data_IF_606979717713
#
_entry.id   IF_606979717713
#
_cell.length_a   1.000
_cell.length_b   1.000
_cell.length_c   1.000
_cell.angle_alpha   90.00
_cell.angle_beta   90.00
_cell.angle_gamma   90.00
#
_symmetry.space_group_name_H-M   'P 1'
#
loop_
_entity.id
_entity.type
_entity.pdbx_description
1 polymer ?
#
# COMPACT_ATOMS: atom_id res chain seq x y z
N UNK A 1 -1.65 -1.11 27.71
CA UNK A 1 -1.99 -0.77 26.06
C UNK A 1 -2.60 0.72 25.40
N UNK A 2 -3.65 1.13 26.02
CA UNK A 2 -4.21 2.01 25.93
C UNK A 2 -3.40 3.60 26.44
N UNK A 3 -2.30 3.67 26.93
CA UNK A 3 -1.68 4.48 27.70
C UNK A 3 -0.28 4.80 26.43
N UNK A 4 0.14 3.89 25.46
CA UNK A 4 0.74 3.64 24.50
C UNK A 4 0.24 4.42 23.32
N UNK A 5 -1.20 5.27 23.46
CA UNK A 5 -1.31 6.11 22.20
C UNK A 5 -2.38 7.30 23.05
N UNK A 6 -1.82 7.61 23.96
CA UNK A 6 -2.04 8.63 24.77
C UNK A 6 -1.27 9.82 24.20
N UNK A 7 -1.85 11.30 24.25
CA UNK A 7 -0.91 12.56 23.72
C UNK A 7 0.01 12.39 24.20
N UNK A 8 1.17 12.53 23.30
CA UNK A 8 2.61 13.37 23.54
C UNK A 8 3.46 12.14 23.40
N UNK A 9 3.09 10.90 23.03
CA UNK A 9 3.98 9.28 23.10
C UNK A 9 4.01 9.24 21.44
N UNK A 10 3.43 9.66 21.01
CA UNK A 10 3.91 9.68 19.05
C UNK A 10 4.78 10.76 18.89
N UNK A 11 6.01 11.26 19.74
CA UNK A 11 6.89 11.87 19.28
C UNK A 11 6.41 13.18 19.33
N UNK A 12 5.28 13.60 19.57
CA UNK A 12 5.22 15.09 20.37
C UNK A 12 4.75 15.99 18.76
N UNK A 13 4.66 15.59 17.72
CA UNK A 13 3.81 16.32 16.64
C UNK A 13 3.25 16.02 16.23
N UNK A 14 1.89 16.96 16.05
CA UNK A 14 0.79 16.87 15.53
C UNK A 14 0.66 16.36 14.10
N UNK A 15 -0.56 15.66 14.14
CA UNK A 15 -1.50 14.95 12.82
C UNK A 15 -0.92 16.02 11.36
N UNK A 16 -0.99 17.14 11.57
CA UNK A 16 -0.53 18.02 10.64
C UNK A 16 0.50 17.99 10.19
N UNK A 17 1.59 18.60 11.28
CA UNK A 17 2.68 18.05 10.99
C UNK A 17 3.40 16.92 10.30
N UNK A 18 3.19 15.65 11.23
CA UNK A 18 3.27 14.73 9.68
C UNK A 18 2.96 14.51 8.54
N UNK A 19 1.75 14.81 8.25
CA UNK A 19 1.02 15.22 7.16
C UNK A 19 1.78 15.68 6.07
N UNK A 20 2.25 17.08 6.48
CA UNK A 20 2.91 18.09 6.35
C UNK A 20 4.27 17.55 5.55
N UNK A 21 4.72 16.91 6.19
CA UNK A 21 6.32 16.71 6.26
C UNK A 21 6.10 15.23 4.95
N UNK A 22 5.36 14.41 5.43
CA UNK A 22 5.23 13.41 4.31
C UNK A 22 4.54 14.02 2.50
N UNK A 23 4.12 14.90 2.95
CA UNK A 23 3.47 15.63 1.41
C UNK A 23 4.77 16.36 0.89
N UNK A 24 5.61 16.73 1.77
CA UNK A 24 6.92 17.71 1.21
C UNK A 24 7.56 17.11 0.77
N UNK A 25 7.87 15.78 1.66
CA UNK A 25 8.69 14.29 1.21
C UNK A 25 8.76 14.25 -0.34
N UNK A 26 7.28 13.52 -0.45
CA UNK A 26 6.95 13.36 -1.89
C UNK A 26 7.16 13.94 -2.88
N UNK A 27 6.77 15.18 -2.92
CA UNK A 27 6.90 16.47 -3.89
C UNK A 27 8.71 16.62 -3.99
N UNK A 28 9.05 16.71 -2.66
CA UNK A 28 10.52 16.83 -3.39
C UNK A 28 11.56 15.46 -3.93
N UNK A 29 10.97 14.08 -3.26
CA UNK A 29 11.31 12.93 -4.85
C UNK A 29 10.66 13.18 -5.65
N UNK A 30 9.46 13.82 -5.79
CA UNK A 30 8.87 13.90 -7.42
C UNK A 30 9.64 14.57 -8.81
N UNK A 31 9.98 15.65 -8.08
CA UNK A 31 10.94 16.86 -8.65
C UNK A 31 12.64 16.68 -9.16
N UNK A 32 12.87 15.41 -7.53
CA UNK A 32 14.13 14.78 -8.03
C UNK A 32 13.92 13.81 -9.28
N UNK A 33 13.26 13.07 -9.36
CA UNK A 33 13.21 11.85 -10.08
C UNK A 33 12.78 12.59 -11.66
N UNK A 34 12.10 13.92 -11.77
CA UNK A 34 11.78 14.73 -12.92
C UNK A 34 13.04 15.21 -13.00
N UNK A 35 14.03 15.79 -12.30
CA UNK A 35 15.17 16.22 -13.29
C UNK A 35 16.28 15.07 -13.11
N UNK A 36 16.26 13.52 -13.39
CA UNK A 36 16.71 12.82 -13.69
C UNK A 36 16.52 12.15 -14.82
N UNK A 37 14.80 12.90 -15.40
CA UNK A 37 14.46 12.09 -17.09
C UNK A 37 13.60 11.08 -16.60
N UNK A 38 13.20 10.85 -15.42
CA UNK A 38 12.06 10.11 -15.07
C UNK A 38 10.50 10.60 -15.80
N UNK A 39 9.88 9.39 -16.29
CA UNK A 39 8.17 9.98 -16.48
C UNK A 39 7.21 9.38 -15.95
N UNK A 40 7.74 7.99 -15.70
CA UNK A 40 6.14 7.40 -14.82
C UNK A 40 7.32 6.98 -13.54
N UNK A 41 6.07 6.85 -12.71
CA UNK A 41 6.40 7.40 -11.31
C UNK A 41 5.03 6.52 -10.49
N UNK A 42 5.82 5.40 -9.10
CA UNK A 42 4.55 4.64 -8.79
C UNK A 42 5.08 4.62 -7.32
N UNK A 43 4.00 4.99 -6.34
CA UNK A 43 4.18 5.40 -5.12
C UNK A 43 2.96 4.32 -4.71
N UNK A 44 3.13 3.59 -3.96
CA UNK A 44 2.55 2.44 -3.64
C UNK A 44 2.47 2.47 -2.05
N UNK A 45 1.65 3.21 -0.95
CA UNK A 45 0.72 2.94 0.40
C UNK A 45 1.28 1.61 1.07
N UNK A 46 2.24 1.44 1.32
CA UNK A 46 2.27 -0.12 2.76
C UNK A 46 1.43 0.18 4.00
N UNK A 47 0.83 1.39 4.37
CA UNK A 47 0.44 2.29 5.27
C UNK A 47 -0.80 2.58 4.57
N UNK A 48 -2.24 1.83 4.80
CA UNK A 48 -3.56 2.71 3.58
C UNK A 48 -3.63 4.21 4.30
N UNK A 49 -3.71 4.38 5.42
CA UNK A 49 -3.89 6.24 5.72
C UNK A 49 -3.12 6.95 5.36
N UNK A 50 -1.67 6.74 4.43
CA UNK A 50 -0.96 7.19 3.40
C UNK A 50 -1.64 6.95 1.94
N UNK A 51 -2.28 6.42 1.69
CA UNK A 51 -2.91 6.69 0.42
C UNK A 51 -3.48 8.47 -0.23
N UNK A 52 -4.40 8.96 0.86
CA UNK A 52 -4.77 10.05 0.31
C UNK A 52 -3.82 11.52 0.23
N UNK A 53 -2.77 11.20 1.09
CA UNK A 53 -1.58 12.31 0.85
C UNK A 53 -1.33 12.22 -0.36
N UNK A 54 -0.75 10.90 -0.72
CA UNK A 54 -0.13 10.34 -1.87
C UNK A 54 -0.66 10.36 -2.87
N UNK A 55 -1.92 10.59 -3.00
CA UNK A 55 -3.21 10.95 -4.40
C UNK A 55 -3.10 11.94 -4.37
N UNK A 56 -3.09 12.84 -3.23
CA UNK A 56 -3.27 14.37 -3.54
C UNK A 56 -1.86 14.89 -3.90
N UNK A 57 -0.47 14.62 -3.16
CA UNK A 57 0.58 14.58 -4.29
C UNK A 57 0.86 14.38 -5.50
N UNK A 58 0.42 13.47 -5.71
CA UNK A 58 0.73 13.09 -7.06
C UNK A 58 -0.57 13.90 -7.86
N UNK A 59 -1.30 13.94 -7.84
CA UNK A 59 -2.67 15.04 -8.76
C UNK A 59 -1.87 16.43 -8.63
N UNK A 60 -1.34 17.12 -8.28
CA UNK A 60 -1.05 18.32 -7.48
C UNK A 60 0.14 18.30 -8.68
N UNK A 61 1.12 17.34 -8.38
CA UNK A 61 2.66 17.69 -9.39
C UNK A 61 2.15 17.10 -10.45
N UNK A 62 1.53 16.24 -11.08
CA UNK A 62 0.85 16.17 -12.74
C UNK A 62 0.53 17.27 -13.29
N UNK A 63 -0.42 17.81 -12.63
CA UNK A 63 -1.22 19.18 -13.01
C UNK A 63 -0.17 20.33 -13.69
N UNK A 64 1.05 20.58 -13.05
CA UNK A 64 2.19 20.84 -13.10
C UNK A 64 2.98 20.43 -14.23
N UNK A 65 2.98 19.51 -14.54
CA UNK A 65 3.78 18.56 -15.22
C UNK A 65 3.33 17.32 -16.18
N UNK A 66 2.71 17.91 -17.21
CA UNK A 66 1.82 17.20 -17.66
C UNK A 66 2.47 15.74 -18.96
N UNK A 67 3.50 16.17 -18.86
CA UNK A 67 4.46 14.92 -19.46
C UNK A 67 4.97 14.17 -18.54
N UNK A 68 4.98 13.91 -16.97
CA UNK A 68 4.79 12.88 -16.36
C UNK A 68 3.62 12.24 -16.01
N UNK A 69 3.48 11.01 -15.69
CA UNK A 69 2.29 10.04 -15.21
C UNK A 69 2.80 9.77 -13.78
N UNK A 70 2.19 9.37 -12.43
CA UNK A 70 1.83 9.48 -12.11
C UNK A 70 1.28 8.66 -10.60
N UNK A 71 1.79 6.85 -10.83
CA UNK A 71 0.17 6.21 -10.09
C UNK A 71 0.33 6.37 -8.43
N UNK A 72 -0.67 6.55 -7.71
CA UNK A 72 -0.53 6.50 -6.42
C UNK A 72 -1.56 5.82 -5.75
N UNK A 73 -1.47 4.93 -4.59
CA UNK A 73 -2.49 4.35 -4.19
C UNK A 73 -2.09 3.10 -3.24
N UNK A 74 -2.67 2.03 -3.00
CA UNK A 74 -2.71 0.58 -2.31
C UNK A 74 -2.31 -0.48 -3.42
N UNK A 75 -1.93 -1.71 -2.88
CA UNK A 75 -1.57 -2.21 -3.66
C UNK A 75 -2.31 -2.89 -4.34
N UNK A 76 -4.16 -2.74 -2.98
CA UNK A 76 -5.12 -3.76 -3.52
C UNK A 76 -6.16 -2.65 -4.61
N UNK A 77 -5.98 -1.71 -4.54
CA UNK A 77 -6.44 -0.39 -5.61
C UNK A 77 -6.63 -1.63 -7.25
N UNK A 78 -5.52 -1.72 -7.71
CA UNK A 78 -5.31 -2.00 -9.36
C UNK A 78 -6.55 -3.29 -9.49
N UNK A 79 -6.62 -4.47 -8.67
CA UNK A 79 -7.24 -5.38 -8.42
C UNK A 79 -8.48 -5.49 -7.96
N UNK A 80 -8.98 -3.91 -7.35
CA UNK A 80 -10.52 -4.09 -6.41
C UNK A 80 -11.78 -4.50 -7.27
N UNK A 81 -11.49 -4.86 -8.54
CA UNK A 81 -12.34 -5.67 -9.48
C UNK A 81 -12.59 -7.26 -9.35
N UNK A 82 -11.57 -7.72 -8.57
CA UNK A 82 -11.63 -9.18 -8.42
C UNK A 82 -11.65 -9.78 -7.62
N UNK A 83 -10.64 -8.43 -5.78
CA UNK A 83 -11.24 -8.40 -4.80
C UNK A 83 -11.65 -7.33 -4.33
N UNK A 84 -13.15 -7.56 -3.90
CA UNK A 84 -13.62 -6.47 -3.52
C UNK A 84 -13.10 -5.64 -2.29
N UNK A 85 -12.69 -6.71 -1.31
CA UNK A 85 -12.47 -6.70 -0.05
C UNK A 85 -11.18 -6.59 0.24
N UNK A 86 -10.11 -6.52 -0.77
CA UNK A 86 -8.64 -6.02 -0.90
C UNK A 86 -8.53 -5.29 -0.22
N UNK A 87 -7.22 -5.62 0.45
CA UNK A 87 -6.52 -4.78 1.96
C UNK A 87 -7.25 -4.55 2.92
N UNK A 88 -6.06 -4.90 3.85
CA UNK A 88 -7.14 -5.13 5.21
C UNK A 88 -5.67 -4.88 6.58
N UNK A 89 -6.14 -4.92 7.35
CA UNK A 89 -5.38 -5.03 8.40
C UNK A 89 -4.55 -5.82 9.22
N UNK A 90 -3.29 -6.40 9.08
CA UNK A 90 -2.82 -7.61 9.62
C UNK A 90 -3.51 -9.37 9.27
N UNK A 91 -4.90 -9.42 8.62
CA UNK A 91 -5.91 -9.90 7.95
C UNK A 91 -5.39 -10.85 7.30
N UNK A 92 -6.07 -11.73 6.45
CA UNK A 92 -5.69 -12.39 5.05
C UNK A 92 -4.98 -12.43 4.25
N UNK A 93 -5.39 -10.73 3.58
CA UNK A 93 -5.11 -9.86 2.54
C UNK A 93 -3.14 -9.75 3.15
N UNK A 94 -2.89 -8.81 3.62
CA UNK A 94 -1.44 -8.58 4.56
C UNK A 94 -0.96 -9.65 4.65
N UNK A 95 -1.43 -11.08 5.49
CA UNK A 95 -0.47 -11.67 5.85
C UNK A 95 -0.22 -12.80 4.81
N UNK A 96 -1.47 -13.24 4.03
CA UNK A 96 -0.94 -13.75 2.73
C UNK A 96 0.10 -13.50 1.90
N UNK A 97 0.34 -12.44 1.85
CA UNK A 97 1.23 -11.26 1.04
C UNK A 97 2.38 -11.58 1.03
N UNK A 98 2.28 -11.55 2.27
CA UNK A 98 3.67 -11.47 3.73
C UNK A 98 4.30 -12.92 3.78
N UNK A 99 3.20 -13.78 3.98
CA UNK A 99 3.39 -15.32 3.58
C UNK A 99 4.08 -15.66 2.44
N UNK A 100 3.74 -15.23 1.20
CA UNK A 100 4.58 -15.66 -0.15
C UNK A 100 5.65 -14.91 -0.49
N UNK A 101 5.52 -13.86 0.00
CA UNK A 101 6.90 -12.98 -0.17
C UNK A 101 8.54 -13.22 1.03
N UNK A 102 7.86 -13.38 2.42
CA UNK A 102 8.70 -13.85 3.30
C UNK A 102 8.29 -14.67 4.08
N UNK A 103 7.93 -15.81 3.72
CA UNK A 103 7.38 -16.95 4.90
C UNK A 103 7.92 -17.43 6.11
N UNK A 104 9.00 -16.90 6.40
CA UNK A 104 9.95 -17.09 7.44
C UNK A 104 9.62 -15.92 8.62
N UNK A 105 8.76 -14.47 8.10
CA UNK A 105 8.53 -13.75 8.95
C UNK A 105 6.89 -14.01 9.25
N UNK A 106 6.16 -15.40 9.03
CA UNK A 106 4.73 -15.13 9.34
C UNK A 106 4.52 -16.56 10.01
N UNK A 107 4.30 -16.21 11.10
CA UNK A 107 3.77 -17.47 12.13
C UNK A 107 2.37 -17.23 12.75
N UNK A 108 1.48 -17.55 11.85
CA UNK A 108 0.02 -17.53 12.26
C UNK A 108 -0.40 -18.72 13.47
N UNK A 109 0.65 -19.54 13.67
CA UNK A 109 0.09 -20.56 14.56
C UNK A 109 0.18 -19.56 16.46
N UNK A 110 0.83 -18.66 16.18
CA UNK A 110 0.79 -17.62 17.69
C UNK A 110 -0.73 -16.91 18.02
N UNK A 111 -1.83 -17.31 16.96
CA UNK A 111 -3.06 -16.80 17.40
C UNK A 111 -3.78 -17.64 17.36
N UNK A 112 -3.42 -19.35 17.54
CA UNK A 112 -4.12 -20.25 18.25
C UNK A 112 -5.11 -20.61 17.26
N UNK A 113 -5.95 -22.26 17.62
CA UNK A 113 -6.86 -22.35 16.75
C UNK A 113 -7.68 -22.45 17.15
N UNK A 114 -8.21 -21.94 18.14
CA UNK A 114 -9.65 -21.50 18.25
C UNK A 114 -10.09 -20.08 17.82
N UNK A 115 -10.76 -20.64 16.73
CA UNK A 115 -11.19 -18.99 15.86
C UNK A 115 -12.45 -18.38 16.93
N UNK A 116 -13.31 -18.92 18.02
CA UNK A 116 -13.83 -18.18 18.83
C UNK A 116 -13.08 -17.29 19.46
N UNK A 117 -12.08 -17.25 19.70
CA UNK A 117 -11.50 -15.82 19.76
C UNK A 117 -10.70 -15.22 18.96
N UNK A 118 -10.98 -13.71 18.64
CA UNK A 118 -10.89 -13.16 18.04
C UNK A 118 -9.09 -12.37 18.25
N UNK A 119 -8.70 -12.64 16.79
CA UNK A 119 -7.04 -11.72 16.95
C UNK A 119 -7.30 -10.26 17.67
N UNK A 120 -6.01 -10.10 18.57
CA UNK A 120 -6.08 -8.46 18.79
C UNK A 120 -5.31 -7.19 17.50
N UNK A 121 -5.69 -6.40 17.19
CA UNK A 121 -5.41 -5.63 16.34
C UNK A 121 -5.18 -6.25 14.61
N UNK A 122 -6.32 -6.90 14.92
CA UNK A 122 -6.51 -7.60 13.01
C UNK A 122 -8.01 -6.75 12.86
N UNK A 123 -7.61 -6.14 11.37
CA UNK A 123 -9.59 -5.67 11.17
C UNK A 123 -9.02 -6.43 9.61
N UNK A 124 -10.10 -7.12 9.31
CA UNK A 124 -10.38 -8.21 8.16
C UNK A 124 -10.66 -9.30 8.51
N UNK A 125 -10.47 -10.34 6.99
CA UNK A 125 -10.98 -12.29 7.15
C UNK A 125 -9.79 -12.55 8.23
N UNK A 126 -9.72 -13.34 8.92
CA UNK A 126 -9.03 -13.65 10.07
C UNK A 126 -7.89 -14.41 9.33
N UNK A 127 -6.62 -14.64 9.15
CA UNK A 127 -5.64 -15.36 8.80
C UNK A 127 -5.16 -16.54 8.84
N UNK A 128 -5.83 -17.30 10.03
CA UNK A 128 -6.10 -18.77 10.30
C UNK A 128 -6.87 -19.08 9.22
N UNK A 129 -6.52 -19.62 7.70
CA UNK A 129 -7.56 -20.15 6.79
C UNK A 129 -6.27 -21.41 6.00
N UNK A 130 -6.99 -22.03 5.50
CA UNK A 130 -6.32 -22.98 4.88
C UNK A 130 -5.80 -22.82 3.90
N UNK A 131 -6.27 -22.22 2.92
CA UNK A 131 -6.11 -21.54 1.53
C UNK A 131 -5.31 -20.15 1.58
N UNK A 132 -4.41 -19.95 3.03
CA UNK A 132 -3.55 -18.47 2.99
C UNK A 132 -2.39 -18.70 1.88
N UNK A 133 -1.34 -19.85 1.62
CA UNK A 133 -0.45 -20.19 0.66
C UNK A 133 -0.84 -19.48 -0.94
N UNK A 134 -1.89 -20.28 -0.97
CA UNK A 134 -2.33 -20.09 -2.20
C UNK A 134 -3.19 -19.13 -2.91
N UNK A 135 -4.33 -18.89 -1.74
CA UNK A 135 -4.24 -17.55 -1.77
C UNK A 135 -3.13 -15.95 -1.77
N UNK A 136 -2.47 -16.50 -0.71
CA UNK A 136 -1.13 -15.05 -1.22
C UNK A 136 -0.66 -15.28 -2.32
N UNK A 137 -0.26 -16.41 -3.37
CA UNK A 137 0.29 -16.85 -4.46
C UNK A 137 -0.29 -16.45 -5.02
N UNK A 138 -1.42 -16.69 -4.99
CA UNK A 138 -2.47 -15.46 -6.60
C UNK A 138 -2.70 -14.18 -6.36
N UNK A 139 -3.05 -13.81 -5.07
CA UNK A 139 -2.82 -12.03 -4.83
C UNK A 139 -2.03 -11.00 -5.25
N UNK A 140 -0.66 -12.00 -4.74
CA UNK A 140 0.57 -10.80 -5.22
C UNK A 140 0.70 -11.11 -7.12
N UNK A 141 0.12 -12.38 -7.56
CA UNK A 141 0.98 -12.02 -9.13
C UNK A 141 -0.26 -11.37 -10.09
N UNK A 142 -1.66 -11.73 -9.24
CA UNK A 142 -2.93 -10.58 -9.71
C UNK A 142 -1.90 -9.09 -9.80
N UNK A 143 -1.78 -9.01 -8.65
CA UNK A 143 -1.51 -7.36 -8.52
C UNK A 143 -0.34 -7.39 -9.09
N UNK A 144 1.10 -8.05 -9.40
CA UNK A 144 2.16 -7.42 -10.26
C UNK A 144 1.35 -7.65 -11.96
N UNK A 145 0.64 -8.26 -12.14
CA UNK A 145 -0.14 -8.19 -13.83
C UNK A 145 -0.91 -7.09 -13.81
N UNK A 146 -1.57 -6.50 -12.67
CA UNK A 146 -1.88 -5.28 -13.28
C UNK A 146 -1.11 -3.78 -13.15
N UNK A 147 -0.49 -4.01 -12.12
CA UNK A 147 0.74 -2.72 -11.74
C UNK A 147 1.43 -2.82 -13.14
N UNK A 148 2.14 -4.05 -14.00
CA UNK A 148 2.61 -4.25 -15.34
C UNK A 148 1.37 -3.47 -16.21
N UNK A 149 0.45 -4.00 -16.49
CA UNK A 149 -0.24 -3.61 -17.42
C UNK A 149 -0.81 -1.98 -17.26
N UNK A 150 -0.79 -1.13 -15.80
CA UNK A 150 -0.85 -0.05 -15.32
C UNK A 150 0.30 0.48 -16.28
N UNK A 151 1.62 0.44 -16.09
CA UNK A 151 2.90 0.70 -16.33
C UNK A 151 2.63 1.26 -17.54
N UNK A 152 2.28 -0.06 -18.69
CA UNK A 152 1.92 0.13 -20.01
C UNK A 152 1.35 0.84 -20.50
N UNK A 153 -0.19 1.48 -19.66
CA UNK A 153 -1.13 2.69 -20.28
C UNK A 153 -0.11 3.66 -19.72
N UNK A 154 0.32 3.94 -18.92
CA UNK A 154 1.13 4.79 -18.78
C UNK A 154 1.81 5.54 -19.92
N UNK A 155 2.51 4.19 -19.98
CA UNK A 155 4.03 4.75 -21.35
C UNK A 155 3.11 5.09 -22.67
N UNK A 156 1.79 4.39 -23.27
CA UNK A 156 1.50 4.44 -23.98
C UNK A 156 0.52 6.23 -24.01
N UNK A 157 0.12 6.43 -22.85
CA UNK A 157 -0.36 7.29 -22.76
C UNK A 157 0.77 9.30 -22.73
N UNK A 158 2.16 8.72 -23.02
CA UNK A 158 3.09 9.18 -22.93
C UNK A 158 3.71 9.10 -24.57
N UNK A 159 3.58 8.60 -25.09
CA UNK A 159 4.28 7.85 -26.44
C UNK A 159 5.23 7.66 -26.55
N UNK A 160 5.63 6.87 -25.44
CA UNK A 160 7.40 5.73 -24.92
C UNK A 160 7.12 4.52 -24.99
N UNK A 161 5.78 3.77 -25.53
CA UNK A 161 5.65 2.71 -25.91
C UNK A 161 4.85 2.40 -27.02
#
# INVERSE_FOLDING_TARGET
PAENFAPGYMGGVTPEQEQAFYEHLLTHIFYQLKSLGFRVIFILCGHYPLKPHAEKCAKEFMEKNPNIKIYAGIEADPVRDIYPNGGDHAAKWETSIMYTLRPELVDVSVLGDDKSVKPIGIYGEDPRCDDLAEFGKKVTQDIIDRMVSITDGMLKELGLL
#
